data_IF_546608597602
#
_entry.id   IF_546608597602
#
_cell.length_a   1.000
_cell.length_b   1.000
_cell.length_c   1.000
_cell.angle_alpha   90.00
_cell.angle_beta   90.00
_cell.angle_gamma   90.00
#
_symmetry.space_group_name_H-M   'P 1'
#
loop_
_entity.id
_entity.type
_entity.pdbx_description
1 polymer ?
#
# COMPACT_ATOMS: atom_id res chain seq x y z
N UNK A 1 -5.10 3.92 -20.39
CA UNK A 1 -4.40 4.88 -19.87
C UNK A 1 -3.82 4.78 -18.02
N UNK A 2 -2.70 4.05 -17.60
CA UNK A 2 -2.54 4.07 -16.78
C UNK A 2 -2.24 5.03 -15.67
N UNK A 3 -2.20 4.63 -14.63
CA UNK A 3 -1.76 5.18 -13.36
C UNK A 3 -0.07 5.28 -13.51
N UNK A 4 0.39 6.05 -12.33
CA UNK A 4 1.97 6.23 -12.60
C UNK A 4 2.77 5.21 -11.79
N UNK A 5 1.99 4.33 -10.95
CA UNK A 5 2.68 3.60 -10.12
C UNK A 5 3.09 2.11 -11.52
N UNK A 6 1.70 1.37 -12.43
CA UNK A 6 1.41 0.99 -13.19
C UNK A 6 2.80 1.56 -14.39
N UNK A 7 2.71 2.67 -14.52
CA UNK A 7 3.27 3.15 -15.61
C UNK A 7 5.00 2.93 -15.40
N UNK A 8 5.15 3.09 -14.00
CA UNK A 8 6.94 2.95 -13.82
C UNK A 8 6.33 1.22 -13.60
N UNK A 9 5.73 0.83 -13.24
CA UNK A 9 6.02 -0.76 -13.06
C UNK A 9 6.67 -1.77 -14.32
N UNK A 10 5.88 -1.05 -15.57
CA UNK A 10 5.95 -0.90 -16.61
C UNK A 10 7.41 -0.60 -16.97
N UNK A 11 8.07 -0.03 -16.86
CA UNK A 11 9.20 0.71 -17.27
C UNK A 11 10.04 -0.35 -16.28
N UNK A 12 10.23 -0.41 -15.33
CA UNK A 12 11.13 -1.41 -14.68
C UNK A 12 11.09 -2.70 -14.91
N UNK A 13 10.06 -3.12 -15.55
CA UNK A 13 9.61 -4.17 -16.24
C UNK A 13 10.41 -4.88 -17.67
N UNK A 14 10.42 -3.39 -18.30
CA UNK A 14 11.22 -3.64 -19.81
C UNK A 14 12.56 -3.07 -19.86
N UNK A 15 13.02 -2.25 -18.84
CA UNK A 15 14.20 -1.41 -19.15
C UNK A 15 14.99 -1.20 -17.95
N UNK A 16 13.83 -1.44 -16.55
CA UNK A 16 14.77 -1.43 -14.89
C UNK A 16 15.08 -2.77 -14.23
N UNK A 17 14.86 -2.47 -13.27
CA UNK A 17 15.57 -4.11 -12.55
C UNK A 17 14.50 -5.05 -12.66
N UNK A 18 13.29 -4.77 -13.16
CA UNK A 18 12.28 -5.43 -13.05
C UNK A 18 12.57 -7.05 -14.56
N UNK A 19 13.79 -5.93 -15.33
CA UNK A 19 13.88 -7.17 -16.14
C UNK A 19 14.59 -8.65 -15.92
N UNK A 20 14.02 -9.88 -16.78
CA UNK A 20 14.19 -11.27 -16.06
C UNK A 20 13.76 -11.17 -15.16
N UNK A 21 12.70 -10.65 -14.37
CA UNK A 21 11.63 -11.01 -13.23
C UNK A 21 10.37 -11.06 -14.25
N UNK A 22 9.76 -12.15 -14.19
CA UNK A 22 8.87 -12.13 -14.74
C UNK A 22 7.27 -12.01 -13.89
N UNK A 23 7.74 -12.29 -12.15
CA UNK A 23 6.81 -11.83 -11.70
C UNK A 23 7.49 -10.70 -10.24
N UNK A 24 6.58 -9.57 -10.13
CA UNK A 24 7.10 -8.54 -9.10
C UNK A 24 6.09 -7.86 -9.07
N UNK A 25 6.47 -7.18 -7.39
CA UNK A 25 5.62 -5.65 -7.13
C UNK A 25 6.66 -4.55 -7.16
N UNK A 26 5.97 -3.75 -8.14
CA UNK A 26 6.70 -2.26 -7.54
C UNK A 26 5.74 -1.65 -7.18
N UNK A 27 6.70 -1.04 -5.53
CA UNK A 27 5.98 -0.06 -4.88
C UNK A 27 6.91 1.29 -4.91
N UNK A 28 6.04 2.08 -4.75
CA UNK A 28 6.55 3.45 -4.42
C UNK A 28 6.00 4.14 -3.50
N UNK A 29 7.54 5.13 -2.62
CA UNK A 29 6.87 5.58 -1.29
C UNK A 29 7.17 7.60 -1.66
N UNK A 30 6.31 8.34 -2.00
CA UNK A 30 6.32 9.71 -2.01
C UNK A 30 5.66 10.11 -1.63
N UNK A 31 4.44 11.39 -1.88
CA UNK A 31 3.67 11.94 -1.26
C UNK A 31 2.46 11.06 -0.88
N UNK A 32 2.39 10.25 -1.30
CA UNK A 32 1.46 8.56 -0.86
C UNK A 32 2.33 7.75 -1.04
N UNK A 33 1.56 6.04 -0.95
CA UNK A 33 2.61 4.78 -1.48
C UNK A 33 1.31 4.19 -2.93
N UNK A 34 1.95 4.37 -4.06
CA UNK A 34 1.55 3.31 -5.02
C UNK A 34 1.83 2.02 -5.36
N UNK A 35 1.49 1.55 -6.01
CA UNK A 35 2.10 0.20 -6.44
C UNK A 35 1.56 -0.41 -7.58
N UNK A 36 2.14 -1.43 -8.33
CA UNK A 36 1.69 -1.81 -9.64
C UNK A 36 2.27 -3.40 -9.52
N UNK A 37 1.65 -4.43 -10.14
CA UNK A 37 1.98 -5.52 -9.86
C UNK A 37 2.52 -6.30 -11.32
N UNK A 38 3.88 -6.54 -11.84
CA UNK A 38 4.32 -7.85 -12.92
C UNK A 38 3.61 -9.23 -12.59
N UNK A 39 3.10 -9.62 -13.97
CA UNK A 39 2.79 -10.82 -13.21
C UNK A 39 3.14 -11.75 -14.56
N UNK A 40 4.03 -12.78 -14.86
CA UNK A 40 4.46 -13.13 -16.48
C UNK A 40 4.96 -12.18 -17.49
N UNK A 41 5.22 -11.56 -16.62
CA UNK A 41 6.14 -10.07 -17.38
C UNK A 41 4.91 -8.84 -17.76
N UNK A 42 3.85 -9.30 -17.38
CA UNK A 42 2.88 -8.24 -17.81
C UNK A 42 2.55 -7.85 -16.32
N UNK A 43 1.91 -6.46 -16.63
CA UNK A 43 1.02 -5.79 -15.88
C UNK A 43 -0.25 -6.51 -15.88
N UNK A 44 -0.10 -6.92 -14.59
CA UNK A 44 -1.50 -7.57 -13.56
C UNK A 44 -2.32 -6.02 -13.47
N UNK A 45 -3.34 -5.84 -14.36
CA UNK A 45 -4.79 -4.82 -13.44
C UNK A 45 -5.51 -5.21 -12.42
N UNK A 46 -6.01 -6.08 -12.42
CA UNK A 46 -6.65 -7.40 -12.30
C UNK A 46 -8.35 -6.58 -12.44
N UNK A 47 -9.33 -6.62 -11.88
CA UNK A 47 -10.91 -7.23 -12.75
C UNK A 47 -11.26 -5.75 -13.07
N UNK A 48 -11.05 -4.81 -12.09
CA UNK A 48 -11.55 -3.63 -12.41
C UNK A 48 -10.32 -2.22 -12.52
N UNK A 49 -8.94 -2.66 -12.48
CA UNK A 49 -8.28 -1.52 -13.06
C UNK A 49 -7.14 -1.18 -11.49
N UNK A 50 -8.19 -1.70 -10.65
CA UNK A 50 -6.99 -0.79 -9.09
C UNK A 50 -6.01 -2.36 -8.35
N UNK A 51 -5.51 -3.19 -9.61
CA UNK A 51 -4.81 -4.08 -8.65
C UNK A 51 -3.02 -3.22 -8.32
N UNK A 52 -2.50 -3.56 -7.39
CA UNK A 52 -1.50 -3.13 -6.83
C UNK A 52 -1.80 -1.44 -6.25
N UNK A 53 -2.89 -1.15 -5.49
CA UNK A 53 -3.53 0.04 -4.44
C UNK A 53 -2.64 -0.41 -3.19
N UNK A 54 -1.28 -1.24 -3.05
CA UNK A 54 -0.89 -1.41 -1.74
C UNK A 54 -0.84 -0.14 -0.57
N UNK A 55 -1.11 1.34 -0.98
CA UNK A 55 -1.52 2.15 -0.20
C UNK A 55 -2.44 1.72 0.72
N UNK A 56 -3.68 1.44 0.02
CA UNK A 56 -4.92 1.10 0.99
C UNK A 56 -4.66 -0.33 1.41
N UNK A 57 -3.52 -1.07 1.66
CA UNK A 57 -3.62 -2.00 2.84
C UNK A 57 -3.91 -1.45 4.56
N UNK A 58 -5.02 -2.19 4.75
CA UNK A 58 -5.22 -1.80 6.42
C UNK A 58 -4.00 -2.66 7.10
N UNK A 59 -3.47 -1.60 8.02
CA UNK A 59 -2.52 -2.05 9.20
C UNK A 59 -3.16 -2.18 10.06
N UNK A 60 -4.13 -1.13 11.08
CA UNK A 60 -5.08 -0.71 12.08
C UNK A 60 -6.52 -0.87 11.53
N UNK A 61 -7.55 -2.10 11.63
CA UNK A 61 -8.82 -1.35 11.79
C UNK A 61 -9.61 -1.12 12.66
N UNK A 62 -8.84 -0.63 13.81
CA UNK A 62 -9.51 0.45 14.63
C UNK A 62 -9.10 1.79 15.16
N UNK A 63 -8.03 2.32 14.13
CA UNK A 63 -7.65 3.69 14.08
C UNK A 63 -9.01 4.39 13.45
N UNK A 64 -10.33 4.31 13.92
CA UNK A 64 -11.19 5.12 14.10
C UNK A 64 -11.43 5.69 15.35
N UNK A 65 -11.07 5.93 16.33
CA UNK A 65 -10.65 6.13 17.98
C UNK A 65 -9.16 6.97 17.49
N UNK A 66 -9.32 8.36 17.28
CA UNK A 66 -7.90 8.94 17.56
C UNK A 66 -7.55 9.36 16.02
N UNK A 67 -8.16 9.39 14.49
CA UNK A 67 -8.03 8.83 13.77
C UNK A 67 -6.76 10.02 13.28
N UNK A 68 -5.85 10.38 12.88
CA UNK A 68 -4.64 11.52 12.73
C UNK A 68 -4.87 12.31 11.92
N UNK A 69 -5.27 11.36 10.35
CA UNK A 69 -5.35 12.15 9.25
C UNK A 69 -7.13 12.08 9.06
N UNK A 70 -7.43 13.43 8.85
CA UNK A 70 -9.14 13.88 8.63
C UNK A 70 -9.46 13.26 7.45
N UNK A 71 -8.69 13.00 6.23
CA UNK A 71 -9.49 12.60 4.85
C UNK A 71 -9.84 11.30 5.25
N UNK A 72 -11.10 11.12 4.49
CA UNK A 72 -11.98 9.87 4.69
C UNK A 72 -11.27 8.49 3.60
N UNK A 73 -10.85 7.39 3.92
CA UNK A 73 -10.49 6.30 2.87
C UNK A 73 -9.01 6.41 3.14
N UNK A 74 -8.29 7.14 4.17
CA UNK A 74 -6.81 7.16 4.71
C UNK A 74 -6.27 6.07 6.37
N UNK A 75 -7.35 6.37 7.18
CA UNK A 75 -7.47 5.98 8.19
C UNK A 75 -7.22 4.70 8.54
N UNK A 76 -6.09 4.13 8.90
CA UNK A 76 -5.89 2.81 9.11
C UNK A 76 -4.85 1.60 8.30
N UNK A 77 -5.10 2.95 6.78
CA UNK A 77 -4.01 2.23 6.02
C UNK A 77 -2.59 2.41 5.91
N UNK A 78 -1.88 1.78 5.24
CA UNK A 78 -0.91 1.66 5.18
C UNK A 78 0.21 3.04 4.56
N UNK A 79 -0.49 3.78 3.69
CA UNK A 79 -0.43 5.13 3.25
C UNK A 79 -0.43 6.62 4.55
N UNK A 80 -1.12 5.87 5.60
CA UNK A 80 -1.17 6.76 6.99
C UNK A 80 -0.18 6.71 7.43
N UNK A 81 0.76 5.66 7.07
CA UNK A 81 1.81 5.09 8.50
C UNK A 81 3.14 5.24 7.36
N UNK A 82 3.22 4.90 6.32
CA UNK A 82 4.62 4.87 6.31
C UNK A 82 4.91 5.79 4.71
N UNK A 83 3.70 6.58 4.22
CA UNK A 83 4.16 7.66 3.33
C UNK A 83 5.05 8.66 3.82
N UNK A 84 5.26 9.76 3.22
CA UNK A 84 6.28 10.80 3.49
C UNK A 84 4.96 12.08 4.59
N UNK A 85 3.79 12.25 4.04
CA UNK A 85 2.92 12.73 4.64
C UNK A 85 1.84 11.93 6.06
N UNK A 86 2.64 10.44 6.40
CA UNK A 86 2.45 9.91 7.19
C UNK A 86 3.06 10.94 8.87
N UNK A 87 2.40 10.41 9.79
CA UNK A 87 2.63 11.02 10.81
C UNK A 87 4.14 10.60 11.85
N UNK A 88 4.70 11.06 12.11
CA UNK A 88 6.37 10.59 12.84
C UNK A 88 5.57 9.92 13.83
N UNK A 89 5.13 9.91 14.52
CA UNK A 89 3.93 9.15 15.95
C UNK A 89 3.89 7.48 15.23
N UNK A 90 3.25 7.50 13.73
CA UNK A 90 3.33 6.03 13.58
C UNK A 90 4.09 5.17 13.19
N UNK A 91 5.34 5.16 12.99
CA UNK A 91 6.33 3.91 12.59
C UNK A 91 6.76 3.52 14.18
N UNK A 92 6.43 4.21 15.44
CA UNK A 92 5.86 3.36 16.77
C UNK A 92 5.27 2.80 17.31
N UNK A 93 3.86 3.25 16.28
CA UNK A 93 2.90 2.33 17.17
C UNK A 93 2.31 0.61 15.89
N UNK A 94 2.58 0.90 15.24
CA UNK A 94 2.59 -0.37 14.40
C UNK A 94 3.40 -1.70 14.77
N UNK A 95 4.50 -0.95 15.23
CA UNK A 95 5.25 -1.92 15.75
C UNK A 95 4.79 -2.45 17.60
N UNK A 96 4.16 -1.83 18.13
CA UNK A 96 3.18 -2.23 19.42
C UNK A 96 1.99 -2.89 18.63
N UNK A 97 2.80 -4.51 18.53
CA UNK A 97 1.73 -5.76 17.85
C UNK A 97 0.48 -5.63 19.05
N UNK A 98 -0.26 -6.29 18.15
CA UNK A 98 -1.65 -7.06 18.12
C UNK A 98 -1.17 -7.24 20.02
N UNK A 99 -1.96 -6.59 21.18
CA UNK A 99 -1.96 -7.09 22.27
C UNK A 99 -3.34 -6.50 22.67
N UNK A 100 -3.87 -7.56 22.99
CA UNK A 100 -5.57 -7.68 23.31
C UNK A 100 -6.85 -7.61 22.27
N UNK A 101 -6.47 -8.79 21.67
CA UNK A 101 -8.10 -9.17 21.12
C UNK A 101 -8.91 -9.68 22.34
N UNK A 102 -9.56 -8.77 22.64
CA UNK A 102 -10.66 -9.20 23.58
C UNK A 102 -11.14 -10.57 22.92
N UNK A 103 -11.85 -11.69 23.49
CA UNK A 103 -12.88 -12.51 22.69
C UNK A 103 -14.06 -11.45 22.33
N UNK A 104 -14.63 -12.46 21.28
CA UNK A 104 -16.08 -11.99 20.67
C UNK A 104 -17.23 -12.81 21.65
N UNK A 105 -17.79 -11.92 22.02
CA UNK A 105 -19.18 -12.30 23.12
C UNK A 105 -19.95 -12.97 22.27
N UNK A 106 -19.85 -14.18 22.53
CA UNK A 106 -21.28 -15.62 21.94
C UNK A 106 -22.42 -15.07 22.59
#
# INVERSE_FOLDING_TARGET
MENDANAAALGEAMMGSGVGHPDFLYVTLGTGIGGGVILGGELYRGPHGDAGEVGHIILDAWAREGALDPRPFRTGVMEEYVGIQGHPADGQRAGRGCGECSPDPE
#
